data_IF_676523342330
#
_entry.id   IF_676523342330
#
_cell.length_a   1.000
_cell.length_b   1.000
_cell.length_c   1.000
_cell.angle_alpha   90.00
_cell.angle_beta   90.00
_cell.angle_gamma   90.00
#
_symmetry.space_group_name_H-M   'P 1'
#
loop_
_entity.id
_entity.type
_entity.pdbx_description
1 polymer ?
#
# COMPACT_ATOMS: atom_id res chain seq x y z
N UNK A 1 -14.15 14.77 29.73
CA UNK A 1 -14.76 14.60 28.75
C UNK A 1 -15.81 14.99 27.96
N UNK A 2 -16.21 16.71 28.50
CA UNK A 2 -17.08 17.43 28.13
C UNK A 2 -16.85 18.18 26.76
N UNK A 3 -15.12 18.57 26.89
CA UNK A 3 -14.23 19.33 26.04
C UNK A 3 -14.51 18.76 24.51
N UNK A 4 -14.19 17.20 24.76
CA UNK A 4 -13.95 16.44 23.22
C UNK A 4 -15.36 16.55 22.74
N UNK A 5 -16.57 16.40 23.60
CA UNK A 5 -18.12 16.38 22.67
C UNK A 5 -18.59 17.76 22.27
N UNK A 6 -17.83 19.08 22.93
CA UNK A 6 -18.41 19.67 22.68
C UNK A 6 -17.58 20.59 21.14
N UNK A 7 -16.24 19.83 21.41
CA UNK A 7 -15.98 20.34 19.36
C UNK A 7 -16.37 19.52 18.83
N UNK A 8 -16.17 17.83 19.04
CA UNK A 8 -16.33 17.12 18.27
C UNK A 8 -17.91 16.94 18.03
N UNK A 9 -18.44 17.30 18.44
CA UNK A 9 -20.17 16.60 18.75
C UNK A 9 -20.57 15.17 18.91
N UNK A 10 -21.62 14.68 18.69
CA UNK A 10 -21.84 13.02 18.51
C UNK A 10 -23.38 13.35 18.11
N UNK A 11 -23.74 12.82 17.04
CA UNK A 11 -25.21 12.67 15.91
C UNK A 11 -25.01 12.61 14.40
N UNK A 12 -25.98 13.04 14.05
CA UNK A 12 -26.23 13.55 12.40
C UNK A 12 -26.22 14.65 12.61
N UNK A 13 -26.50 15.42 13.15
CA UNK A 13 -26.64 16.77 12.90
C UNK A 13 -25.17 17.66 13.41
N UNK A 14 -24.47 17.35 11.93
CA UNK A 14 -23.08 17.95 12.10
C UNK A 14 -22.77 19.68 11.13
N UNK A 15 -22.74 20.71 12.45
CA UNK A 15 -22.44 22.03 11.63
C UNK A 15 -21.27 21.75 11.01
N UNK A 16 -21.08 22.59 9.57
CA UNK A 16 -20.32 22.92 9.04
C UNK A 16 -19.05 23.37 9.77
N UNK A 17 -18.45 23.88 10.84
CA UNK A 17 -17.30 24.24 11.61
C UNK A 17 -17.09 22.63 12.33
N UNK A 18 -18.05 21.99 12.10
CA UNK A 18 -17.71 20.72 13.42
C UNK A 18 -16.62 19.96 12.52
N UNK A 19 -17.11 19.86 11.17
CA UNK A 19 -17.04 18.90 9.99
C UNK A 19 -15.42 19.57 9.64
N UNK A 20 -15.25 20.51 9.56
CA UNK A 20 -14.34 21.24 9.53
C UNK A 20 -12.72 20.79 10.19
N UNK A 21 -13.45 21.41 11.82
CA UNK A 21 -12.60 21.04 13.10
C UNK A 21 -11.88 19.22 12.98
N UNK A 22 -13.10 18.58 12.31
CA UNK A 22 -13.04 17.39 12.35
C UNK A 22 -12.47 16.92 11.56
N UNK A 23 -11.97 17.57 10.48
CA UNK A 23 -11.86 17.45 8.70
C UNK A 23 -10.15 17.35 9.53
N UNK A 24 -9.72 18.51 10.15
CA UNK A 24 -8.26 19.03 10.53
C UNK A 24 -7.68 17.85 11.93
N UNK A 25 -8.63 17.90 12.40
CA UNK A 25 -8.14 16.71 13.66
C UNK A 25 -7.62 15.65 13.27
N UNK A 26 -8.21 14.87 12.13
CA UNK A 26 -7.99 13.35 11.19
C UNK A 26 -6.60 14.01 10.49
N UNK A 27 -6.94 14.92 9.78
CA UNK A 27 -5.60 15.38 8.57
C UNK A 27 -4.17 14.88 9.60
N UNK A 28 -4.15 16.12 10.97
CA UNK A 28 -3.41 16.16 11.48
C UNK A 28 -2.70 14.94 12.10
N UNK A 29 -3.85 14.02 12.76
CA UNK A 29 -3.55 12.39 12.97
C UNK A 29 -3.31 11.38 11.73
N UNK A 30 -3.34 11.62 11.16
CA UNK A 30 -3.21 10.91 9.47
C UNK A 30 -1.55 11.38 9.70
N UNK A 31 -1.03 12.76 9.64
CA UNK A 31 0.63 12.75 9.82
C UNK A 31 1.31 12.20 10.71
N UNK A 32 0.58 12.03 11.70
CA UNK A 32 1.40 11.31 13.17
C UNK A 32 0.96 9.84 12.87
N UNK A 33 0.39 9.65 12.59
CA UNK A 33 0.15 7.85 12.22
C UNK A 33 1.09 7.77 10.76
N UNK A 34 1.21 8.54 9.74
CA UNK A 34 2.64 8.10 8.80
C UNK A 34 3.58 7.87 9.36
N UNK A 35 4.22 9.16 10.19
CA UNK A 35 5.21 9.19 10.63
C UNK A 35 5.62 8.41 11.66
N UNK A 36 4.73 7.35 12.38
CA UNK A 36 5.21 6.05 13.28
C UNK A 36 4.90 5.05 12.34
N UNK A 37 4.44 4.96 10.90
CA UNK A 37 4.57 3.67 10.46
C UNK A 37 5.50 3.53 9.07
N UNK A 38 6.05 4.64 9.66
CA UNK A 38 7.92 5.11 8.89
C UNK A 38 7.66 5.07 7.27
N UNK A 39 8.42 5.49 6.54
CA UNK A 39 9.10 5.45 4.94
C UNK A 39 8.35 4.40 3.94
N UNK A 40 8.31 2.94 4.50
CA UNK A 40 8.28 2.09 3.99
C UNK A 40 6.57 2.05 3.36
N UNK A 41 5.62 2.28 4.60
CA UNK A 41 4.62 1.89 4.86
C UNK A 41 3.35 2.78 3.43
N UNK A 42 3.97 3.67 3.40
CA UNK A 42 3.56 4.90 2.40
C UNK A 42 4.10 5.05 1.23
N UNK A 43 5.25 4.18 0.88
CA UNK A 43 5.83 4.02 -0.78
C UNK A 43 4.58 3.27 -1.70
N UNK A 44 3.53 2.44 -1.14
CA UNK A 44 2.63 1.63 -1.94
C UNK A 44 3.53 0.53 -2.48
N UNK A 45 4.82 0.06 -1.87
CA UNK A 45 5.71 -1.08 -2.17
C UNK A 45 5.21 -2.31 -2.52
N UNK A 46 4.29 -2.75 -1.55
CA UNK A 46 4.15 -4.37 -1.37
C UNK A 46 2.14 -4.09 -1.58
N UNK A 47 1.87 -5.20 -1.44
CA UNK A 47 0.00 -5.35 -1.69
C UNK A 47 -0.36 -4.82 -0.39
N UNK A 48 0.33 -5.42 1.08
CA UNK A 48 0.00 -5.15 2.47
C UNK A 48 -0.35 -3.83 2.74
N UNK A 49 0.68 -3.09 1.89
CA UNK A 49 0.99 -1.50 2.38
C UNK A 49 -0.32 -0.87 1.29
N UNK A 50 -0.82 -1.10 0.61
CA UNK A 50 -2.05 -1.05 -0.14
C UNK A 50 -3.28 -1.28 1.04
N UNK A 51 -3.52 -2.74 0.53
CA UNK A 51 -4.37 -2.80 1.82
C UNK A 51 -4.52 -2.25 3.45
N UNK A 52 -3.44 -1.54 4.11
CA UNK A 52 -3.15 -0.92 5.39
C UNK A 52 -3.75 0.44 4.80
N UNK A 53 -3.31 1.52 3.63
CA UNK A 53 -3.83 2.87 3.04
C UNK A 53 -5.42 2.35 3.07
N UNK A 54 -5.84 1.61 2.00
CA UNK A 54 -7.60 1.80 2.18
C UNK A 54 -7.99 1.71 3.17
N UNK A 55 -7.70 0.66 4.20
CA UNK A 55 -8.10 0.34 5.77
C UNK A 55 -7.93 1.62 6.57
N UNK A 56 -6.90 1.99 6.49
CA UNK A 56 -6.95 3.27 7.56
C UNK A 56 -8.01 4.40 6.78
N UNK A 57 -7.51 4.81 5.78
CA UNK A 57 -8.86 5.72 5.26
C UNK A 57 -10.06 5.69 5.30
N UNK A 58 -10.69 4.52 5.05
CA UNK A 58 -11.53 3.78 5.52
C UNK A 58 -11.75 3.89 7.16
N UNK A 59 -11.40 3.85 7.90
CA UNK A 59 -11.35 4.22 9.28
C UNK A 59 -11.48 5.42 9.86
N UNK A 60 -10.66 6.02 9.02
CA UNK A 60 -10.24 7.44 9.36
C UNK A 60 -11.60 8.39 8.71
N UNK A 61 -12.02 7.72 7.99
CA UNK A 61 -13.42 8.62 7.13
C UNK A 61 -14.64 8.25 8.25
N UNK A 62 -14.60 7.24 9.48
CA UNK A 62 -15.62 7.17 10.06
C UNK A 62 -15.64 8.19 11.35
N UNK A 63 -14.42 8.70 11.32
CA UNK A 63 -14.00 10.42 12.50
C UNK A 63 -14.39 11.13 12.09
N UNK A 64 -14.21 11.56 10.75
CA UNK A 64 -14.96 13.03 10.02
C UNK A 64 -16.53 12.96 9.91
N UNK A 65 -17.18 11.79 9.62
CA UNK A 65 -18.46 11.93 9.16
C UNK A 65 -18.96 12.01 10.60
N UNK A 66 -18.07 11.16 11.74
CA UNK A 66 -18.94 11.11 13.27
C UNK A 66 -19.87 9.85 13.26
N UNK A 67 -19.63 8.91 12.28
CA UNK A 67 -20.07 7.87 12.57
C UNK A 67 -19.99 6.89 13.34
N UNK A 68 -18.30 7.08 14.30
CA UNK A 68 -17.94 6.44 14.89
C UNK A 68 -17.11 7.03 16.06
N UNK A 69 -17.32 6.86 17.95
CA UNK A 69 -16.62 7.92 18.51
C UNK A 69 -14.99 8.07 18.26
N UNK A 70 -14.57 9.09 18.10
CA UNK A 70 -13.26 9.96 18.16
C UNK A 70 -12.10 8.79 18.30
N UNK A 71 -12.10 8.45 19.81
CA UNK A 71 -11.07 7.86 20.50
C UNK A 71 -11.11 6.86 20.30
N UNK A 72 -11.85 5.51 20.03
CA UNK A 72 -11.97 4.35 19.78
C UNK A 72 -11.48 4.21 18.24
N UNK A 73 -11.47 5.13 17.33
CA UNK A 73 -11.23 5.42 16.02
C UNK A 73 -9.39 5.91 16.12
N UNK A 74 -8.87 6.44 16.92
CA UNK A 74 -8.02 6.81 17.05
C UNK A 74 -6.97 5.37 17.05
N UNK A 75 -7.31 4.82 18.34
CA UNK A 75 -7.06 3.46 18.80
C UNK A 75 -6.92 2.74 17.58
N UNK A 76 -7.56 2.52 17.26
CA UNK A 76 -8.03 1.43 16.16
C UNK A 76 -7.05 1.30 15.18
N UNK A 77 -6.70 2.98 14.20
CA UNK A 77 -6.11 3.56 13.69
C UNK A 77 -4.73 2.88 14.23
N UNK A 78 -4.27 3.29 15.22
CA UNK A 78 -3.06 3.51 16.22
C UNK A 78 -2.70 1.77 15.98
N UNK A 79 -3.53 1.05 16.23
CA UNK A 79 -3.41 -0.47 16.25
C UNK A 79 -3.22 -1.11 15.06
N UNK A 80 -3.66 -0.37 14.09
CA UNK A 80 -3.37 -0.83 12.34
C UNK A 80 -2.03 -0.68 12.01
N UNK A 81 -1.78 0.50 12.36
CA UNK A 81 -0.28 1.26 11.82
C UNK A 81 1.19 0.73 12.97
N UNK A 82 0.91 -0.05 14.12
CA UNK A 82 1.73 -0.56 15.29
C UNK A 82 1.81 -2.29 14.59
N UNK A 83 0.34 -2.72 14.33
CA UNK A 83 0.14 -3.80 13.43
C UNK A 83 1.58 -3.93 12.27
N UNK A 84 1.42 -2.71 11.63
CA UNK A 84 2.16 -3.04 10.04
C UNK A 84 3.57 -2.91 10.24
N UNK A 85 3.56 -1.72 11.49
CA UNK A 85 5.02 -2.30 11.21
C UNK A 85 6.16 -3.02 12.08
N UNK A 86 5.32 -3.64 12.88
CA UNK A 86 5.59 -5.38 13.11
C UNK A 86 5.79 -6.18 12.08
N UNK A 87 4.59 -6.68 11.27
CA UNK A 87 4.35 -7.23 10.05
C UNK A 87 5.92 -7.03 9.20
N UNK A 88 6.05 -5.74 9.07
CA UNK A 88 7.15 -4.71 8.32
C UNK A 88 8.74 -5.07 9.09
N UNK A 89 8.62 -5.27 9.85
CA UNK A 89 10.21 -5.83 10.84
C UNK A 89 10.12 -7.39 10.60
N UNK A 90 9.06 -7.93 10.77
CA UNK A 90 9.02 -9.32 10.72
C UNK A 90 9.15 -9.65 9.38
N UNK A 91 8.88 -9.31 8.33
CA UNK A 91 9.89 -9.67 7.25
C UNK A 91 10.46 -9.27 6.47
N UNK A 92 11.34 -8.38 7.44
CA UNK A 92 12.78 -8.17 7.16
C UNK A 92 13.19 -9.06 7.63
N UNK A 93 13.11 -9.49 9.03
CA UNK A 93 13.91 -10.65 9.62
C UNK A 93 13.91 -12.38 9.01
N UNK A 94 12.81 -12.44 8.07
CA UNK A 94 12.50 -13.97 7.50
C UNK A 94 11.97 -13.80 5.81
N UNK A 95 13.04 -14.42 5.27
CA UNK A 95 12.32 -14.87 3.55
C UNK A 95 11.22 -15.56 3.82
N UNK A 96 10.63 -16.41 4.19
CA UNK A 96 9.80 -17.20 4.09
C UNK A 96 8.74 -16.62 4.47
N UNK A 97 8.49 -15.33 5.61
CA UNK A 97 7.47 -14.74 5.52
C UNK A 97 7.01 -14.08 4.72
N UNK A 98 8.50 -13.35 3.80
CA UNK A 98 7.85 -11.99 2.77
C UNK A 98 7.45 -13.25 1.35
N UNK A 99 8.08 -14.27 1.49
CA UNK A 99 7.28 -14.64 0.20
C UNK A 99 5.28 -15.08 0.37
N UNK A 100 5.32 -15.48 2.28
CA UNK A 100 4.07 -15.99 2.16
C UNK A 100 3.15 -14.76 1.94
N UNK A 101 3.69 -13.36 2.61
CA UNK A 101 2.73 -12.44 2.18
C UNK A 101 2.76 -11.12 1.48
N UNK A 102 3.79 -11.28 0.71
CA UNK A 102 3.98 -10.28 -0.35
C UNK A 102 3.96 -11.35 -1.96
N UNK A 103 4.41 -12.32 -1.40
CA UNK A 103 4.60 -13.30 -2.93
C UNK A 103 6.39 -13.76 -2.68
N UNK A 104 5.99 -14.08 -4.27
CA UNK A 104 7.51 -14.22 -4.69
C UNK A 104 7.54 -13.67 -6.46
N UNK A 105 8.69 -13.09 -6.85
CA UNK A 105 9.22 -12.35 -7.76
C UNK A 105 8.86 -13.52 -9.09
N UNK A 106 8.23 -13.48 -10.38
CA UNK A 106 8.51 -14.25 -11.40
C UNK A 106 8.81 -13.76 -12.19
N UNK A 107 9.75 -14.66 -12.90
CA UNK A 107 10.96 -14.63 -13.94
C UNK A 107 9.72 -14.69 -15.20
N UNK A 108 9.78 -13.49 -16.07
CA UNK A 108 8.67 -13.41 -17.43
C UNK A 108 9.28 -13.66 -18.64
N UNK A 109 10.65 -13.42 -18.80
CA UNK A 109 11.87 -13.06 -20.04
C UNK A 109 13.27 -13.40 -19.53
N UNK A 110 13.70 -14.44 -19.84
CA UNK A 110 15.61 -14.73 -19.85
C UNK A 110 15.85 -15.15 -21.35
N UNK A 111 17.18 -15.37 -21.34
CA UNK A 111 18.13 -15.85 -22.21
C UNK A 111 17.63 -15.97 -23.21
N UNK A 112 16.74 -14.75 -23.73
CA UNK A 112 16.67 -14.38 -25.55
C UNK A 112 15.10 -14.85 -25.97
N UNK A 113 14.31 -15.88 -24.56
CA UNK A 113 13.25 -16.01 -24.74
C UNK A 113 11.69 -15.55 -23.64
N UNK A 114 10.79 -15.94 -23.82
CA UNK A 114 9.66 -15.55 -22.68
C UNK A 114 9.51 -17.10 -22.43
N UNK A 115 8.96 -16.56 -21.13
CA UNK A 115 8.87 -18.25 -20.45
C UNK A 115 7.42 -18.24 -20.12
N UNK A 116 6.73 -19.23 -21.44
CA UNK A 116 5.09 -19.34 -21.15
C UNK A 116 4.37 -19.56 -20.33
N UNK A 117 5.18 -20.56 -19.22
CA UNK A 117 4.27 -21.40 -18.05
C UNK A 117 4.37 -20.05 -16.89
N UNK A 118 5.43 -19.06 -16.87
CA UNK A 118 5.65 -18.62 -16.21
C UNK A 118 4.66 -17.04 -16.39
N UNK A 119 4.71 -16.66 -17.89
CA UNK A 119 3.21 -16.18 -18.07
C UNK A 119 1.81 -16.02 -17.91
N UNK A 120 1.59 -17.26 -18.27
CA UNK A 120 0.23 -18.19 -17.62
C UNK A 120 0.49 -18.28 -15.83
N UNK A 121 1.47 -18.30 -15.55
CA UNK A 121 1.19 -17.87 -13.99
C UNK A 121 0.76 -16.82 -13.18
N UNK A 122 1.47 -15.96 -14.00
CA UNK A 122 1.89 -14.51 -13.49
C UNK A 122 0.22 -13.69 -14.40
N UNK A 123 -0.71 -14.93 -15.05
CA UNK A 123 -1.77 -13.95 -15.44
C UNK A 123 -1.59 -12.76 -16.56
N UNK A 124 -0.12 -12.91 -17.26
CA UNK A 124 -0.03 -11.38 -18.01
C UNK A 124 0.05 -12.18 -19.64
N UNK A 125 -0.19 -11.15 -20.70
CA UNK A 125 0.49 -11.39 -21.89
C UNK A 125 1.64 -11.34 -22.23
N UNK A 126 2.02 -11.78 -23.16
CA UNK A 126 3.61 -11.21 -23.77
C UNK A 126 3.90 -9.45 -24.06
N UNK A 127 2.46 -8.96 -24.22
CA UNK A 127 1.73 -7.30 -24.54
C UNK A 127 2.37 -6.75 -23.18
N UNK A 128 1.76 -7.59 -21.75
CA UNK A 128 2.14 -6.85 -20.64
C UNK A 128 3.66 -6.75 -20.36
N UNK A 129 4.65 -7.67 -21.06
CA UNK A 129 5.96 -7.62 -20.52
C UNK A 129 6.44 -6.44 -21.68
N UNK A 130 6.12 -6.58 -22.82
CA UNK A 130 6.62 -5.93 -23.35
C UNK A 130 6.45 -4.03 -23.39
N UNK A 131 5.13 -3.56 -22.82
CA UNK A 131 4.69 -2.61 -21.85
C UNK A 131 5.86 -2.26 -20.74
N UNK A 132 5.52 -3.62 -20.13
CA UNK A 132 7.00 -3.22 -19.21
C UNK A 132 7.86 -3.20 -19.07
N UNK A 133 8.71 -3.44 -20.58
CA UNK A 133 9.82 -3.12 -20.89
C UNK A 133 10.11 -1.88 -21.38
N UNK A 134 9.11 -1.48 -22.20
CA UNK A 134 8.88 0.01 -22.64
C UNK A 134 9.17 1.21 -21.83
N UNK A 135 8.57 1.10 -20.49
CA UNK A 135 8.21 1.79 -19.24
C UNK A 135 9.58 1.64 -18.64
N UNK A 136 10.22 0.57 -18.14
CA UNK A 136 11.48 0.82 -17.14
C UNK A 136 12.92 0.91 -18.19
N UNK A 137 12.68 0.05 -19.07
CA UNK A 137 13.97 0.27 -20.16
C UNK A 137 14.09 0.97 -21.09
N UNK A 138 12.70 1.86 -21.42
CA UNK A 138 12.98 2.84 -22.85
C UNK A 138 13.45 2.23 -23.92
N UNK A 139 12.82 1.11 -24.06
CA UNK A 139 13.43 0.93 -25.03
C UNK A 139 12.50 -1.17 -25.86
N UNK A 140 12.47 -1.17 -26.85
CA UNK A 140 11.68 -2.16 -28.15
C UNK A 140 12.53 -3.30 -28.14
N UNK A 141 13.78 -3.01 -27.90
CA UNK A 141 15.08 -3.72 -28.45
C UNK A 141 15.38 -5.36 -27.09
N UNK A 142 14.77 -6.61 -27.64
CA UNK A 142 14.61 -7.57 -27.00
C UNK A 142 16.22 -7.74 -26.46
N UNK A 143 17.15 -7.47 -27.47
CA UNK A 143 18.91 -7.94 -27.77
C UNK A 143 19.35 -7.25 -26.13
N UNK A 144 18.64 -5.77 -25.96
CA UNK A 144 19.62 -5.23 -25.10
C UNK A 144 18.66 -5.67 -23.73
N UNK A 145 17.96 -6.31 -23.53
CA UNK A 145 17.45 -6.74 -22.41
C UNK A 145 17.69 -8.25 -22.14
N UNK A 146 17.92 -8.73 -20.34
CA UNK A 146 18.60 -9.92 -20.49
C UNK A 146 17.61 -10.52 -19.70
N UNK A 147 16.99 -9.97 -18.77
CA UNK A 147 15.96 -10.34 -17.72
C UNK A 147 14.87 -10.06 -17.00
N UNK A 148 13.74 -10.47 -17.68
CA UNK A 148 11.99 -9.73 -16.56
C UNK A 148 11.79 -10.26 -15.83
N UNK A 149 11.23 -9.41 -14.80
CA UNK A 149 10.56 -9.92 -13.67
C UNK A 149 9.44 -9.25 -13.44
N UNK A 150 8.54 -9.76 -12.95
CA UNK A 150 7.30 -9.46 -12.37
C UNK A 150 7.46 -9.22 -11.12
N UNK A 151 7.63 -8.24 -10.53
CA UNK A 151 8.20 -8.02 -8.70
C UNK A 151 6.15 -8.80 -8.32
N UNK A 152 6.59 -8.34 -7.03
CA UNK A 152 5.27 -8.20 -5.65
C UNK A 152 4.10 -7.98 -5.95
N UNK A 153 4.62 -6.57 -6.42
CA UNK A 153 2.99 -5.10 -7.02
C UNK A 153 2.96 -5.35 -7.79
N UNK A 154 3.29 -6.68 -8.85
CA UNK A 154 2.60 -6.42 -10.13
C UNK A 154 3.29 -6.02 -11.10
N UNK A 155 4.39 -5.17 -10.79
CA UNK A 155 5.04 -4.07 -11.55
C UNK A 155 6.20 -5.11 -12.14
N UNK A 156 6.15 -4.58 -13.47
CA UNK A 156 7.33 -5.38 -14.50
C UNK A 156 8.50 -4.49 -14.30
N UNK A 157 9.69 -5.67 -14.04
CA UNK A 157 10.96 -4.65 -13.78
C UNK A 157 12.09 -5.69 -14.68
N UNK A 158 13.26 -4.60 -15.40
CA UNK A 158 14.26 -5.27 -16.46
C UNK A 158 15.26 -5.04 -16.15
N UNK A 159 16.53 -5.91 -16.36
CA UNK A 159 17.68 -5.90 -16.12
C UNK A 159 17.89 -6.20 -17.86
N UNK A 160 18.87 -4.76 -18.20
CA UNK A 160 19.32 -5.04 -18.95
C UNK A 160 20.74 -5.63 -18.88
N UNK A 161 21.43 -5.87 -20.47
CA UNK A 161 22.68 -6.27 -20.29
C UNK A 161 23.97 -5.39 -20.49
#
# INVERSE_FOLDING_TARGET
MDTLHAIFGQGKDLGILQMCDRGIAVFILSLVLIRISGRRSFALRTPLDNIIVILLGAVLSRAVVGASPFVPVVVTCLSIVLLHRAFGWLIARGYRLTRWMEGEKILLYAEGQFLDDHLRRALVSREDVMQGIRKTALTEDLKQIERVYMEQNGGITVVRK
#
